data_IF_371365993300
#
_entry.id   IF_371365993300
#
_cell.length_a   1.000
_cell.length_b   1.000
_cell.length_c   1.000
_cell.angle_alpha   90.00
_cell.angle_beta   90.00
_cell.angle_gamma   90.00
#
_symmetry.space_group_name_H-M   'P 1'
#
loop_
_entity.id
_entity.type
_entity.pdbx_description
1 polymer ?
#
# COMPACT_ATOMS: atom_id res chain seq x y z
N UNK A 1 -12.85 24.28 5.77
CA UNK A 1 -13.27 23.06 5.05
C UNK A 1 -14.13 22.22 5.74
N UNK A 2 -15.13 22.31 5.74
CA UNK A 2 -15.87 21.27 6.85
C UNK A 2 -16.48 19.68 6.07
N UNK A 3 -16.04 18.50 6.34
CA UNK A 3 -16.44 17.66 5.93
C UNK A 3 -17.99 17.28 5.32
N UNK A 4 -18.35 16.70 4.49
CA UNK A 4 -19.61 16.86 3.74
C UNK A 4 -20.33 16.23 4.55
N UNK A 5 -21.77 16.38 5.17
CA UNK A 5 -22.85 16.14 5.44
C UNK A 5 -23.10 14.28 5.64
N UNK A 6 -23.10 13.61 4.53
CA UNK A 6 -22.48 12.27 4.11
C UNK A 6 -21.60 11.49 4.54
N UNK A 7 -20.55 12.35 4.91
CA UNK A 7 -19.21 11.61 5.27
C UNK A 7 -19.18 11.60 6.56
N UNK A 8 -19.82 12.76 7.55
CA UNK A 8 -20.01 12.60 8.73
C UNK A 8 -21.17 11.70 9.41
N UNK A 9 -21.61 11.17 8.47
CA UNK A 9 -22.98 10.71 8.80
C UNK A 9 -22.58 9.59 9.04
N UNK A 10 -22.25 8.70 7.85
CA UNK A 10 -21.38 7.32 7.16
C UNK A 10 -20.28 6.90 8.56
N UNK A 11 -19.78 7.80 8.88
CA UNK A 11 -18.54 7.85 10.11
C UNK A 11 -19.23 7.55 11.23
N UNK A 12 -20.43 8.29 12.06
CA UNK A 12 -21.10 8.08 13.25
C UNK A 12 -21.60 6.49 12.79
N UNK A 13 -22.51 6.64 11.75
CA UNK A 13 -22.70 4.85 12.06
C UNK A 13 -21.97 4.05 11.54
N UNK A 14 -20.85 3.60 10.84
CA UNK A 14 -20.01 2.88 11.01
C UNK A 14 -19.17 2.59 12.10
N UNK A 15 -19.14 3.56 13.58
CA UNK A 15 -18.45 3.84 14.49
C UNK A 15 -19.42 3.27 15.42
N UNK A 16 -21.09 3.43 15.37
CA UNK A 16 -21.70 3.12 16.60
C UNK A 16 -21.83 1.58 16.12
N UNK A 17 -22.35 0.60 15.05
CA UNK A 17 -21.84 -0.70 14.93
C UNK A 17 -20.82 -0.67 15.36
N UNK A 18 -19.66 -0.35 15.64
CA UNK A 18 -18.34 -1.30 15.68
C UNK A 18 -18.30 -1.08 17.52
N UNK A 19 -19.42 0.07 17.89
CA UNK A 19 -19.59 0.15 19.44
C UNK A 19 -18.29 0.94 19.66
N UNK A 20 -17.48 1.94 19.11
CA UNK A 20 -16.49 2.77 19.70
C UNK A 20 -16.88 4.05 19.30
N UNK A 21 -15.90 4.76 19.71
CA UNK A 21 -16.39 6.37 19.66
C UNK A 21 -15.68 6.66 18.01
N UNK A 22 -16.55 7.91 17.30
CA UNK A 22 -15.92 8.20 15.81
C UNK A 22 -14.82 9.19 16.16
N UNK A 23 -14.05 9.36 15.15
CA UNK A 23 -12.65 10.07 14.87
C UNK A 23 -13.12 11.27 14.94
N UNK A 24 -12.30 12.04 14.82
CA UNK A 24 -12.46 13.88 13.94
C UNK A 24 -12.37 13.16 12.58
N UNK A 25 -12.97 13.75 11.86
CA UNK A 25 -13.27 13.46 10.20
C UNK A 25 -12.63 14.62 9.73
N UNK A 26 -11.42 14.97 9.06
CA UNK A 26 -10.95 15.53 8.69
C UNK A 26 -10.77 16.00 6.91
N UNK A 27 -11.51 16.66 6.53
CA UNK A 27 -12.09 16.47 5.18
C UNK A 27 -11.43 18.03 4.23
N UNK A 28 -10.73 17.33 2.65
CA UNK A 28 -10.42 18.35 1.91
C UNK A 28 -10.39 18.08 0.32
N UNK A 29 -10.66 18.81 -0.86
CA UNK A 29 -10.72 18.60 -1.96
C UNK A 29 -9.23 18.70 -2.28
N UNK A 30 -8.76 17.81 -3.19
CA UNK A 30 -8.08 17.52 -4.49
C UNK A 30 -8.27 17.69 -6.09
N UNK A 31 -7.45 18.53 -6.60
CA UNK A 31 -7.61 18.30 -8.21
C UNK A 31 -7.85 16.66 -8.37
N UNK A 32 -7.94 16.24 -9.31
CA UNK A 32 -8.56 15.16 -10.34
C UNK A 32 -9.36 13.84 -9.65
N UNK A 33 -9.50 12.89 -10.57
CA UNK A 33 -10.78 11.77 -9.77
C UNK A 33 -10.25 11.24 -8.78
N UNK A 34 -9.20 10.80 -8.07
CA UNK A 34 -9.05 9.65 -7.43
C UNK A 34 -8.81 10.34 -5.89
N UNK A 35 -9.31 9.70 -5.02
CA UNK A 35 -9.27 10.38 -3.54
C UNK A 35 -7.94 9.76 -3.13
N UNK A 36 -7.56 10.42 -1.53
CA UNK A 36 -6.52 9.64 -0.80
C UNK A 36 -7.11 9.84 0.63
N UNK A 37 -7.22 8.79 1.31
CA UNK A 37 -6.91 8.68 2.94
C UNK A 37 -5.88 8.39 3.82
N UNK A 38 -5.88 8.90 4.95
CA UNK A 38 -5.22 8.52 6.48
C UNK A 38 -5.83 8.48 7.44
N UNK A 39 -5.06 7.65 8.11
CA UNK A 39 -5.89 7.18 9.57
C UNK A 39 -4.84 7.21 10.41
N UNK A 40 -4.78 7.80 11.44
CA UNK A 40 -4.33 8.96 13.25
C UNK A 40 -4.50 7.97 13.92
N UNK A 41 -4.99 7.17 14.03
CA UNK A 41 -5.31 6.31 15.74
C UNK A 41 -4.74 7.26 16.82
N UNK A 42 -3.46 7.31 17.09
CA UNK A 42 -2.98 8.15 18.35
C UNK A 42 -3.21 9.68 18.08
N UNK A 43 -3.74 10.23 16.95
CA UNK A 43 -4.09 11.35 16.82
C UNK A 43 -5.88 11.76 16.86
N UNK A 44 -6.60 10.78 17.20
CA UNK A 44 -7.99 10.76 16.89
C UNK A 44 -8.51 11.09 15.55
N UNK A 45 -7.83 11.01 14.49
CA UNK A 45 -8.06 11.46 13.24
C UNK A 45 -8.25 10.37 12.33
N UNK A 46 -9.03 11.10 10.98
CA UNK A 46 -9.37 10.21 10.25
C UNK A 46 -9.10 11.37 8.76
N UNK A 47 -8.63 11.51 8.07
CA UNK A 47 -8.66 12.53 6.79
C UNK A 47 -8.69 11.82 5.63
N UNK A 48 -9.37 12.35 4.78
CA UNK A 48 -9.63 12.09 3.53
C UNK A 48 -8.81 13.74 2.45
N UNK A 49 -8.83 13.75 1.58
CA UNK A 49 -8.74 14.34 0.60
C UNK A 49 -9.45 13.85 -1.01
N UNK A 50 -10.62 14.05 -1.28
CA UNK A 50 -11.42 14.02 -2.02
C UNK A 50 -11.30 14.55 -3.40
N UNK A 51 -11.09 13.53 -4.18
CA UNK A 51 -11.30 13.70 -5.55
C UNK A 51 -12.64 14.28 -6.07
N UNK A 52 -12.69 13.95 -7.42
CA UNK A 52 -14.02 14.03 -7.74
C UNK A 52 -15.09 12.76 -8.03
N UNK A 53 -14.54 11.80 -8.39
CA UNK A 53 -15.33 10.35 -7.98
C UNK A 53 -15.83 9.86 -6.85
N UNK A 54 -17.35 9.68 -6.75
CA UNK A 54 -17.77 9.47 -5.49
C UNK A 54 -17.96 8.88 -4.80
N UNK A 55 -17.95 7.15 -5.58
CA UNK A 55 -17.69 6.25 -5.70
C UNK A 55 -16.32 6.07 -4.60
N UNK A 56 -15.37 6.67 -5.23
CA UNK A 56 -13.97 6.49 -4.73
C UNK A 56 -13.87 7.28 -3.94
N UNK A 57 -14.26 8.55 -3.56
CA UNK A 57 -14.51 9.21 -2.04
C UNK A 57 -15.16 7.76 -0.96
N UNK A 58 -16.13 7.73 -1.44
CA UNK A 58 -16.77 6.64 -0.46
C UNK A 58 -15.80 5.38 0.11
N UNK A 59 -15.28 4.85 -1.07
CA UNK A 59 -14.54 3.81 -0.89
C UNK A 59 -13.29 4.07 -0.17
N UNK A 60 -12.79 5.32 -0.04
CA UNK A 60 -11.92 6.00 0.78
C UNK A 60 -12.17 6.14 2.32
N UNK A 61 -12.72 6.73 2.41
CA UNK A 61 -13.86 6.94 3.70
C UNK A 61 -13.75 5.84 4.13
N UNK A 62 -14.41 4.70 3.72
CA UNK A 62 -14.48 3.04 4.11
C UNK A 62 -13.72 2.81 4.45
N UNK A 63 -12.16 2.61 3.74
CA UNK A 63 -11.11 1.95 3.81
C UNK A 63 -10.57 2.56 5.23
N UNK A 64 -10.52 3.81 5.35
CA UNK A 64 -9.88 4.77 6.43
C UNK A 64 -10.61 4.35 7.72
N UNK A 65 -11.97 4.14 7.67
CA UNK A 65 -12.40 3.21 8.52
C UNK A 65 -12.81 2.00 9.24
N UNK A 66 -12.08 1.26 8.07
CA UNK A 66 -11.82 -0.03 8.17
C UNK A 66 -10.20 -0.21 8.92
N UNK A 67 -9.29 0.87 8.77
CA UNK A 67 -7.87 1.19 9.60
C UNK A 67 -8.43 1.69 11.28
N UNK A 68 -9.49 2.69 11.50
CA UNK A 68 -10.02 2.89 12.31
C UNK A 68 -10.38 1.73 13.33
N UNK A 69 -11.39 0.71 12.94
CA UNK A 69 -12.25 0.08 13.40
C UNK A 69 -11.29 -1.44 13.98
N UNK A 70 -10.50 -1.76 12.85
CA UNK A 70 -9.74 -3.29 12.64
C UNK A 70 -8.82 -2.82 14.23
N UNK A 71 -8.19 -4.25 14.33
CA UNK A 71 -7.20 -4.33 15.45
C UNK A 71 -6.07 -3.85 15.27
N UNK A 72 -5.15 -2.85 16.20
CA UNK A 72 -4.03 -2.12 15.74
C UNK A 72 -3.18 -3.42 15.08
N UNK A 73 -2.28 -3.33 14.02
CA UNK A 73 -1.23 -4.24 13.26
C UNK A 73 -0.63 -4.60 14.23
N UNK A 74 -0.39 -5.97 14.45
CA UNK A 74 0.70 -6.68 15.23
C UNK A 74 2.05 -6.35 14.31
N UNK A 75 2.93 -6.34 15.06
CA UNK A 75 4.61 -6.35 15.14
C UNK A 75 4.99 -8.07 14.61
N UNK A 76 5.30 -7.81 13.26
CA UNK A 76 5.71 -8.97 12.67
C UNK A 76 7.18 -9.39 13.36
N UNK A 77 7.49 -10.77 13.98
CA UNK A 77 8.37 -11.34 13.73
C UNK A 77 9.93 -10.86 12.99
N UNK A 78 9.69 -9.93 11.68
CA UNK A 78 10.70 -9.59 11.11
C UNK A 78 10.71 -7.77 11.11
N UNK A 79 9.74 -7.48 12.38
CA UNK A 79 9.77 -6.17 12.41
C UNK A 79 8.76 -5.32 11.44
N UNK A 80 8.39 -5.88 11.02
CA UNK A 80 7.05 -5.26 9.87
C UNK A 80 6.09 -5.65 10.48
N UNK A 81 5.12 -4.02 10.30
CA UNK A 81 3.91 -4.07 10.04
C UNK A 81 3.02 -4.41 9.06
N UNK A 82 2.31 -5.28 9.43
CA UNK A 82 1.37 -5.15 7.87
C UNK A 82 -0.03 -4.60 7.95
N UNK A 83 -0.15 -3.64 7.36
CA UNK A 83 -1.26 -2.42 7.56
C UNK A 83 -2.23 -2.81 6.73
N UNK A 84 -2.06 -3.41 5.19
CA UNK A 84 -3.19 -4.13 4.47
C UNK A 84 -3.39 -5.92 4.53
N UNK A 85 -2.92 -6.54 5.83
CA UNK A 85 -3.36 -7.64 5.92
C UNK A 85 -4.90 -8.39 5.45
N UNK A 86 -4.70 -9.55 5.74
CA UNK A 86 -6.30 -10.42 6.12
C UNK A 86 -7.58 -10.10 6.73
N UNK A 87 -6.90 -9.50 7.99
CA UNK A 87 -8.15 -9.09 8.89
C UNK A 87 -8.24 -7.74 8.73
N UNK A 88 -7.20 -7.03 7.73
CA UNK A 88 -7.98 -5.51 7.61
C UNK A 88 -9.12 -5.79 5.92
N UNK A 89 -8.51 -6.32 5.12
CA UNK A 89 -9.37 -6.52 4.09
C UNK A 89 -11.14 -7.55 4.37
N UNK A 90 -11.01 -8.73 5.48
CA UNK A 90 -12.19 -8.60 5.70
C UNK A 90 -13.21 -8.08 6.50
N UNK A 91 -12.77 -6.81 7.31
CA UNK A 91 -13.37 -5.24 7.65
C UNK A 91 -13.59 -4.59 6.38
N UNK A 92 -12.98 -4.56 5.63
CA UNK A 92 -13.11 -3.55 4.69
C UNK A 92 -13.93 -4.06 3.21
N UNK A 93 -13.86 -5.13 3.01
CA UNK A 93 -14.96 -5.58 1.99
C UNK A 93 -16.52 -5.40 2.39
N UNK A 94 -16.23 -5.84 3.85
CA UNK A 94 -17.49 -5.88 5.03
C UNK A 94 -18.25 -4.74 5.05
N UNK A 95 -17.69 -3.73 5.23
CA UNK A 95 -17.75 -2.46 5.34
C UNK A 95 -18.36 -2.25 3.73
N UNK A 96 -17.65 -2.03 3.04
CA UNK A 96 -18.02 -1.92 1.59
C UNK A 96 -19.38 -2.28 1.45
N UNK A 97 -19.29 -3.27 1.37
CA UNK A 97 -20.68 -3.98 0.85
C UNK A 97 -22.08 -3.56 1.81
N UNK A 98 -21.52 -3.29 3.21
CA UNK A 98 -23.02 -2.75 3.67
C UNK A 98 -23.36 -1.31 3.50
N UNK A 99 -22.42 -0.90 3.00
CA UNK A 99 -22.85 0.57 2.51
C UNK A 99 -22.43 0.90 1.14
N UNK A 100 -23.17 -0.63 0.42
CA UNK A 100 -23.76 -0.08 -1.44
C UNK A 100 -22.81 0.37 -1.99
N UNK A 101 -21.20 -0.41 -2.34
CA UNK A 101 -20.12 -0.28 -3.04
C UNK A 101 -20.01 -1.83 -3.28
N UNK A 102 -20.40 -2.34 -4.83
CA UNK A 102 -19.86 -3.30 -5.45
C UNK A 102 -19.12 -4.06 -5.16
N UNK A 103 -18.86 -5.30 -5.12
CA UNK A 103 -17.46 -5.91 -4.57
C UNK A 103 -16.60 -5.91 -5.82
N UNK A 104 -17.50 -6.13 -7.18
CA UNK A 104 -16.21 -5.53 -7.83
C UNK A 104 -15.71 -4.32 -8.43
N UNK A 105 -16.18 -3.29 -8.37
CA UNK A 105 -15.91 -2.03 -8.15
C UNK A 105 -14.71 -1.75 -6.72
N UNK A 106 -14.90 -2.25 -5.87
CA UNK A 106 -14.26 -2.54 -4.66
C UNK A 106 -13.12 -2.86 -4.89
N UNK A 107 -13.03 -4.28 -5.67
CA UNK A 107 -11.85 -4.85 -6.18
C UNK A 107 -10.98 -4.20 -6.97
N UNK A 108 -11.57 -3.23 -8.00
CA UNK A 108 -11.42 -2.43 -9.09
C UNK A 108 -10.51 -1.43 -8.38
N UNK A 109 -10.65 -0.48 -7.81
CA UNK A 109 -10.37 0.55 -6.94
C UNK A 109 -8.95 0.48 -6.27
N UNK A 110 -9.23 -0.80 -4.95
CA UNK A 110 -8.41 -1.05 -4.29
C UNK A 110 -7.03 -1.60 -4.83
N UNK A 111 -7.30 -2.53 -6.01
CA UNK A 111 -6.28 -3.09 -6.51
C UNK A 111 -5.35 -2.19 -7.60
N UNK A 112 -6.21 -1.41 -7.81
CA UNK A 112 -5.46 0.07 -8.67
C UNK A 112 -4.04 0.78 -7.70
N UNK A 113 -4.73 0.82 -6.00
CA UNK A 113 -3.62 1.64 -5.16
C UNK A 113 -3.02 -0.08 -4.49
N UNK A 114 -3.47 -0.61 -3.95
CA UNK A 114 -2.54 -1.58 -3.30
C UNK A 114 -3.23 -2.86 -4.22
N UNK A 115 -1.69 -3.28 -4.80
CA UNK A 115 -1.98 -4.82 -5.62
C UNK A 115 -2.18 -6.27 -4.63
N UNK A 116 -2.07 -6.37 -3.39
CA UNK A 116 -2.19 -6.72 -2.54
C UNK A 116 -3.58 -7.19 -1.82
N UNK A 117 -4.42 -6.44 -2.47
CA UNK A 117 -6.43 -6.00 -2.47
C UNK A 117 -6.93 -7.56 -3.45
N UNK A 118 -5.80 -7.72 -4.90
CA UNK A 118 -5.82 -9.03 -5.65
C UNK A 118 -6.42 -10.44 -4.42
N UNK A 119 -4.64 -10.42 -3.78
CA UNK A 119 -4.32 -11.62 -3.18
C UNK A 119 -5.27 -11.93 -1.56
N UNK A 120 -5.55 -10.88 -1.17
CA UNK A 120 -6.47 -11.07 -0.21
C UNK A 120 -8.10 -11.11 0.06
N UNK A 121 -8.69 -10.46 -1.24
CA UNK A 121 -10.04 -10.72 -1.62
C UNK A 121 -10.40 -12.15 -2.41
N UNK A 122 -9.11 -12.90 -3.02
CA UNK A 122 -9.20 -14.20 -3.25
C UNK A 122 -8.83 -15.21 -2.01
N UNK A 123 -8.61 -14.90 -1.42
CA UNK A 123 -8.13 -15.34 -0.09
C UNK A 123 -9.58 -15.50 1.34
N UNK A 124 -10.53 -14.61 1.19
CA UNK A 124 -11.64 -14.25 1.84
C UNK A 124 -12.85 -14.53 0.66
N UNK A 125 -12.64 -15.03 0.11
CA UNK A 125 -13.50 -14.85 -1.57
C UNK A 125 -14.53 -14.22 -1.42
N UNK A 126 -13.86 -13.42 -1.94
CA UNK A 126 -14.81 -11.78 -2.97
C UNK A 126 -14.87 -12.37 -4.05
N UNK A 127 -16.34 -12.25 -4.45
CA UNK A 127 -16.40 -12.53 -5.83
C UNK A 127 -16.02 -11.99 -6.97
N UNK A 128 -14.65 -12.35 -7.72
CA UNK A 128 -14.35 -12.05 -8.90
C UNK A 128 -12.91 -11.63 -8.83
N UNK A 129 -12.17 -12.18 -7.45
CA UNK A 129 -11.05 -11.56 -6.95
C UNK A 129 -10.06 -12.48 -7.39
N UNK A 130 -10.53 -13.92 -7.78
CA UNK A 130 -9.62 -14.99 -7.82
C UNK A 130 -9.14 -14.55 -9.24
N UNK A 131 -10.49 -14.68 -10.35
CA UNK A 131 -10.51 -14.35 -11.92
C UNK A 131 -9.49 -13.01 -11.86
N UNK A 132 -9.57 -12.25 -11.49
CA UNK A 132 -8.73 -10.55 -11.32
C UNK A 132 -7.12 -10.78 -11.29
N UNK A 133 -6.76 -11.85 -9.82
CA UNK A 133 -5.79 -12.39 -9.94
C UNK A 133 -5.45 -13.07 -10.27
N UNK A 134 -5.67 -13.85 -11.22
CA UNK A 134 -5.44 -15.28 -12.11
C UNK A 134 -4.94 -14.51 -13.78
N UNK A 135 -5.86 -13.26 -14.33
CA UNK A 135 -5.10 -12.35 -15.10
C UNK A 135 -4.29 -11.54 -15.49
N UNK A 136 -4.26 -10.70 -13.62
CA UNK A 136 -2.90 -10.42 -13.52
C UNK A 136 -1.92 -10.97 -13.18
N UNK A 137 -2.01 -12.39 -12.79
CA UNK A 137 -0.51 -13.10 -13.03
C UNK A 137 0.28 -13.22 -14.67
N UNK A 138 -1.45 -13.78 -15.16
CA UNK A 138 -0.97 -13.86 -16.24
C UNK A 138 -0.55 -13.07 -17.69
N UNK A 139 -0.99 -11.54 -17.21
CA UNK A 139 -0.15 -10.53 -17.69
C UNK A 139 0.66 -10.30 -17.10
N UNK A 140 1.40 -10.39 -15.76
CA UNK A 140 2.75 -10.25 -15.64
C UNK A 140 3.18 -11.60 -15.94
N UNK A 141 2.95 -12.87 -16.39
CA UNK A 141 3.57 -13.65 -17.45
C UNK A 141 3.87 -13.41 -18.31
N UNK A 142 3.20 -12.88 -19.00
CA UNK A 142 3.27 -12.44 -20.62
C UNK A 142 3.90 -11.17 -20.94
N UNK A 143 4.55 -10.44 -19.81
CA UNK A 143 5.52 -9.02 -20.12
C UNK A 143 6.67 -9.92 -20.68
N UNK A 144 7.46 -8.99 -21.51
CA UNK A 144 8.57 -9.13 -22.31
C UNK A 144 9.49 -9.27 -21.10
N UNK A 145 10.22 -10.76 -21.31
CA UNK A 145 11.70 -10.51 -20.15
C UNK A 145 12.73 -9.47 -20.56
N UNK A 146 12.90 -8.73 -19.80
CA UNK A 146 13.94 -7.50 -20.37
C UNK A 146 15.05 -8.17 -20.22
N UNK A 147 16.02 -7.91 -21.31
CA UNK A 147 17.15 -8.42 -21.84
C UNK A 147 17.82 -7.53 -21.13
N UNK A 148 18.81 -7.92 -19.81
CA UNK A 148 19.23 -7.62 -19.26
C UNK A 148 20.92 -7.47 -19.99
N UNK A 149 21.30 -6.23 -19.46
CA UNK A 149 23.07 -5.97 -20.43
C UNK A 149 23.84 -5.82 -18.83
N UNK A 150 24.68 -6.06 -18.79
CA UNK A 150 25.91 -5.97 -18.10
C UNK A 150 26.45 -5.16 -18.30
N UNK A 151 25.72 -3.71 -17.27
CA UNK A 151 26.53 -2.72 -17.31
C UNK A 151 28.24 -2.07 -16.58
N UNK A 152 28.10 -3.19 -15.28
CA UNK A 152 29.60 -3.05 -14.70
C UNK A 152 29.50 -4.42 -14.25
N UNK A 153 30.21 -5.73 -14.65
CA UNK A 153 30.64 -6.64 -14.42
C UNK A 153 30.53 -7.06 -12.60
N UNK A 154 30.30 -8.18 -12.26
CA UNK A 154 30.52 -8.58 -10.66
C UNK A 154 31.36 -7.93 -9.61
N UNK A 155 31.79 -7.79 -8.77
CA UNK A 155 32.25 -7.12 -8.31
C UNK A 155 32.28 -6.78 -6.40
N UNK A 156 33.15 -6.91 -5.58
CA UNK A 156 33.05 -6.81 -4.25
C UNK A 156 32.52 -5.91 -4.38
N UNK A 157 32.22 -4.88 -3.25
CA UNK A 157 31.04 -3.53 -2.75
C UNK A 157 32.63 -3.22 -2.06
N UNK A 158 33.02 -1.88 -2.28
CA UNK A 158 33.65 -1.45 -1.57
C UNK A 158 33.45 0.24 -1.44
N UNK A 159 32.64 0.53 -0.09
CA UNK A 159 32.31 1.50 0.88
C UNK A 159 33.25 2.90 0.88
N UNK A 160 33.02 3.63 -0.46
CA UNK A 160 33.45 5.44 -0.26
C UNK A 160 32.40 6.02 0.34
N UNK A 161 32.87 7.44 1.04
CA UNK A 161 31.99 8.68 1.27
C UNK A 161 31.79 9.57 -0.10
N UNK A 162 30.66 9.51 -0.72
CA UNK A 162 30.70 10.56 -1.65
C UNK A 162 29.27 11.99 -0.97
N UNK A 163 30.19 12.78 -0.48
CA UNK A 163 29.24 13.92 0.30
C UNK A 163 28.40 13.41 1.93
N UNK A 164 27.37 13.24 1.75
CA UNK A 164 26.51 12.65 3.02
C UNK A 164 25.80 10.96 2.28
N UNK A 165 26.50 10.55 1.52
CA UNK A 165 26.03 9.61 0.62
C UNK A 165 27.22 8.01 0.45
N UNK A 166 26.72 6.99 1.11
CA UNK A 166 27.87 6.01 0.86
C UNK A 166 27.62 5.34 -0.72
N UNK A 167 28.46 4.96 -1.43
CA UNK A 167 28.65 4.73 -2.49
C UNK A 167 30.15 3.66 -2.93
N UNK A 168 29.31 2.70 -3.46
CA UNK A 168 30.21 1.77 -4.30
C UNK A 168 31.37 2.55 -5.17
N UNK A 169 32.98 2.22 -4.52
CA UNK A 169 33.75 2.79 -5.25
C UNK A 169 34.24 2.07 -7.03
N UNK A 170 33.82 1.36 -6.91
CA UNK A 170 34.09 0.49 -8.60
C UNK A 170 32.51 0.67 -9.20
N UNK A 171 31.56 0.95 -9.14
CA UNK A 171 30.21 1.46 -10.01
C UNK A 171 29.62 2.56 -9.63
N UNK A 172 29.87 3.37 -8.50
CA UNK A 172 29.62 4.71 -7.87
C UNK A 172 27.95 4.34 -7.57
N UNK A 173 27.32 3.22 -7.47
CA UNK A 173 25.84 3.06 -7.13
C UNK A 173 25.57 3.41 -5.84
N UNK A 174 24.96 4.09 -5.21
CA UNK A 174 24.51 4.86 -3.96
C UNK A 174 24.27 3.44 -3.44
N UNK A 175 24.68 2.96 -2.01
CA UNK A 175 24.50 2.14 -0.76
C UNK A 175 23.13 2.59 0.25
N UNK A 176 22.14 2.18 0.40
CA UNK A 176 21.59 2.65 1.27
C UNK A 176 20.86 1.71 2.57
N UNK A 177 20.10 1.98 3.64
CA UNK A 177 19.50 1.04 4.08
C UNK A 177 19.89 -0.72 4.41
N UNK A 178 19.11 -1.45 4.29
CA UNK A 178 19.66 -2.44 4.76
C UNK A 178 20.96 -3.23 3.65
N UNK A 179 21.00 -2.84 2.54
CA UNK A 179 22.17 -3.53 2.16
C UNK A 179 23.34 -2.53 2.96
N UNK A 180 23.27 -1.56 2.53
CA UNK A 180 24.60 -0.59 3.55
C UNK A 180 24.62 -1.32 5.09
N UNK A 181 23.56 -1.66 5.89
CA UNK A 181 23.94 -2.55 7.42
C UNK A 181 24.26 -3.81 7.25
N UNK A 182 24.00 -4.30 5.81
CA UNK A 182 24.11 -5.82 5.53
C UNK A 182 26.24 -5.63 5.58
N UNK A 183 26.31 -4.71 4.48
CA UNK A 183 27.95 -4.93 3.92
C UNK A 183 28.69 -4.17 5.36
N UNK A 184 28.56 -3.48 6.25
CA UNK A 184 28.89 -3.05 7.37
C UNK A 184 28.71 -4.46 8.67
N UNK A 185 27.62 -5.32 8.80
CA UNK A 185 27.57 -6.41 9.56
C UNK A 185 28.28 -7.62 8.86
N UNK A 186 28.36 -7.87 8.10
CA UNK A 186 28.86 -8.95 7.40
C UNK A 186 30.36 -9.22 7.59
N UNK A 187 30.73 -10.30 7.60
CA UNK A 187 32.20 -11.26 7.86
C UNK A 187 32.21 -11.26 6.12
N UNK A 188 31.94 -11.36 5.01
CA UNK A 188 31.66 -11.63 3.71
C UNK A 188 32.03 -10.48 2.97
N UNK A 189 32.76 -10.67 1.76
CA UNK A 189 32.62 -9.07 0.63
C UNK A 189 31.04 -9.58 0.27
N UNK A 190 30.02 -8.48 0.38
CA UNK A 190 28.92 -8.29 -0.76
C UNK A 190 29.38 -7.77 -1.68
N UNK A 191 28.99 -8.78 -2.79
CA UNK A 191 28.93 -8.62 -4.30
C UNK A 191 27.63 -7.96 -5.42
N UNK A 192 28.14 -7.22 -6.25
CA UNK A 192 27.24 -6.69 -6.60
C UNK A 192 27.18 -6.52 -8.39
N UNK A 193 26.72 -6.48 -9.31
CA UNK A 193 26.63 -6.62 -10.44
C UNK A 193 25.02 -4.93 -10.82
N UNK A 194 26.26 -4.30 -11.83
CA UNK A 194 25.14 -3.26 -12.17
C UNK A 194 24.20 -3.81 -13.67
N UNK A 195 23.03 -4.23 -13.56
CA UNK A 195 22.62 -4.45 -14.82
C UNK A 195 21.62 -3.59 -15.49
N UNK A 196 21.60 -3.11 -16.84
CA UNK A 196 20.48 -1.79 -17.43
C UNK A 196 19.66 -3.08 -18.35
N UNK A 197 18.58 -2.43 -18.71
CA UNK A 197 17.50 -3.30 -19.46
C UNK A 197 17.59 -2.37 -20.84
N UNK A 198 17.66 -3.51 -21.94
CA UNK A 198 17.24 -2.55 -23.06
C UNK A 198 15.83 -2.29 -23.57
N UNK A 199 15.68 -1.06 -23.58
CA UNK A 199 14.04 -1.06 -23.82
C UNK A 199 13.25 -1.35 -25.05
#
# INVERSE_FOLDING_TARGET
>A
MTSPHWATDLTAVVCADAGIAPPRLAWRRRTGDHSSGLTRRDRGTVAVRAGTDHVDQRLTLLHELAHWISPAPRRSRRGRTEHHGRAFYVVAFDLYRRHGIADADALRLESGRYRSALRHGAAIGIPGAAEALATHRSGLRRRPRSTWTVLVAEHAVHLSRQGRWHVCETCGQRIVGLTLARIRRGRRPVRHVLLTSRA
#
